data_IF_827668899308
#
_entry.id   IF_827668899308
#
_cell.length_a   1.000
_cell.length_b   1.000
_cell.length_c   1.000
_cell.angle_alpha   90.00
_cell.angle_beta   90.00
_cell.angle_gamma   90.00
#
_symmetry.space_group_name_H-M   'P 1'
#
loop_
_entity.id
_entity.type
_entity.pdbx_description
1 polymer ?
#
# COMPACT_ATOMS: atom_id res chain seq x y z
N UNK A 1 9.52 -7.31 24.27
CA UNK A 1 8.52 -7.85 23.43
C UNK A 1 7.89 -8.74 23.52
N UNK A 2 6.88 -8.38 23.51
CA UNK A 2 5.88 -9.85 23.95
C UNK A 2 5.65 -10.41 22.48
N UNK A 3 5.91 -12.13 22.62
CA UNK A 3 6.46 -12.68 21.12
C UNK A 3 4.80 -13.28 20.43
N UNK A 4 3.85 -12.71 20.91
CA UNK A 4 2.55 -12.95 20.84
C UNK A 4 1.77 -11.57 20.82
N UNK A 5 3.02 -10.73 20.58
CA UNK A 5 2.40 -9.31 20.28
C UNK A 5 1.94 -9.27 18.55
N UNK A 6 0.76 -8.41 18.37
CA UNK A 6 0.24 -8.28 17.36
C UNK A 6 -0.52 -6.77 17.13
N UNK A 7 -0.43 -6.26 15.64
CA UNK A 7 -1.09 -4.89 15.63
C UNK A 7 -2.46 -5.17 15.42
N UNK A 8 -3.35 -3.95 15.71
CA UNK A 8 -4.88 -3.93 15.62
C UNK A 8 -4.89 -3.46 14.24
N UNK A 9 -5.93 -3.62 13.70
CA UNK A 9 -6.26 -3.11 12.44
C UNK A 9 -6.58 -1.58 12.34
N UNK A 10 -7.52 -0.86 13.84
CA UNK A 10 -7.33 0.71 13.62
C UNK A 10 -5.72 1.40 13.76
N UNK A 11 -4.76 0.50 14.46
CA UNK A 11 -3.62 0.81 14.33
C UNK A 11 -3.02 1.15 13.15
N UNK A 12 -3.14 0.08 12.08
CA UNK A 12 -2.50 -0.16 11.37
C UNK A 12 -2.84 0.90 10.11
N UNK A 13 -4.52 0.65 9.93
CA UNK A 13 -5.08 1.80 9.14
C UNK A 13 -4.78 3.58 10.10
N UNK A 14 -4.30 4.02 10.55
CA UNK A 14 -3.82 5.12 11.24
C UNK A 14 -2.59 5.29 10.99
N UNK A 15 -1.89 4.44 11.25
CA UNK A 15 -0.53 4.31 10.65
C UNK A 15 -0.49 4.65 9.06
N UNK A 16 -1.25 4.21 8.55
CA UNK A 16 -1.54 4.58 7.01
C UNK A 16 -1.74 5.55 6.83
N UNK A 17 -2.83 6.23 7.08
CA UNK A 17 -3.43 7.63 7.24
C UNK A 17 -2.37 8.25 7.29
N UNK A 18 -1.37 8.26 8.09
CA UNK A 18 -0.66 9.03 8.31
C UNK A 18 0.65 9.38 7.76
N UNK A 19 0.85 7.95 7.31
CA UNK A 19 2.45 7.90 6.71
C UNK A 19 2.39 7.01 4.82
N UNK A 20 0.99 6.15 4.98
CA UNK A 20 1.04 4.68 3.99
C UNK A 20 1.10 6.01 2.54
N UNK A 21 1.24 5.59 1.52
CA UNK A 21 1.28 6.08 0.28
C UNK A 21 0.11 5.24 -0.93
N UNK A 22 -1.11 6.09 -1.45
CA UNK A 22 -2.03 4.92 -1.99
C UNK A 22 -1.80 5.68 -3.54
N UNK A 23 -1.33 4.49 -4.12
CA UNK A 23 -1.06 4.92 -5.93
C UNK A 23 -2.28 4.49 -6.58
N UNK A 24 -2.66 4.96 -7.38
CA UNK A 24 -4.23 4.88 -7.86
C UNK A 24 -3.91 5.72 -9.24
N UNK A 25 -3.59 5.17 -10.61
CA UNK A 25 -3.26 5.74 -11.66
C UNK A 25 -3.63 4.57 -13.33
N UNK A 26 -4.06 5.49 -13.93
CA UNK A 26 -3.68 4.68 -15.23
C UNK A 26 -3.08 5.25 -15.82
N UNK A 27 -2.30 4.27 -16.74
CA UNK A 27 -0.63 4.79 -18.19
C UNK A 27 -1.55 3.81 -19.39
N UNK A 28 -0.82 4.14 -20.30
CA UNK A 28 -0.90 3.69 -21.50
C UNK A 28 0.58 2.71 -21.91
N UNK A 29 0.31 1.54 -21.71
CA UNK A 29 1.22 0.55 -22.28
C UNK A 29 1.61 -0.22 -23.44
N UNK A 30 2.55 0.07 -23.77
CA UNK A 30 2.99 -0.54 -25.14
C UNK A 30 3.42 -1.94 -25.31
N UNK A 31 2.52 -3.10 -25.88
CA UNK A 31 2.66 -4.14 -25.83
C UNK A 31 2.84 -4.90 -27.40
N UNK A 32 3.91 -5.87 -27.29
CA UNK A 32 4.25 -6.69 -28.87
C UNK A 32 5.12 -5.79 -30.09
N UNK A 33 4.86 -6.10 -31.18
CA UNK A 33 5.64 -5.96 -32.04
C UNK A 33 4.58 -4.81 -32.97
N UNK A 34 3.33 -4.80 -32.97
CA UNK A 34 2.19 -4.07 -33.46
C UNK A 34 2.53 -2.32 -32.80
N UNK A 35 3.25 -2.04 -30.83
CA UNK A 35 3.25 -1.30 -30.63
C UNK A 35 2.02 -0.68 -30.34
N UNK A 36 0.60 -1.44 -30.24
CA UNK A 36 -0.57 -0.60 -29.97
C UNK A 36 -0.23 -0.63 -28.23
N UNK A 37 -1.02 0.38 -27.93
CA UNK A 37 -0.99 0.92 -26.34
C UNK A 37 -2.52 0.63 -25.70
N UNK A 38 -2.64 0.22 -24.46
CA UNK A 38 -3.76 -0.73 -23.68
C UNK A 38 -2.94 -0.10 -22.63
N UNK A 39 -4.33 0.61 -22.28
CA UNK A 39 -4.90 1.12 -21.01
C UNK A 39 -4.39 0.15 -20.08
N UNK A 40 -3.62 0.29 -18.86
CA UNK A 40 -3.24 -0.28 -17.49
C UNK A 40 -3.11 0.13 -16.52
N UNK A 41 -3.92 -0.29 -15.38
CA UNK A 41 -3.89 0.60 -13.86
C UNK A 41 -2.68 0.12 -13.21
N UNK A 42 -2.33 1.10 -12.08
CA UNK A 42 -1.41 1.04 -11.32
C UNK A 42 -2.04 1.15 -9.40
N UNK A 43 -2.18 0.00 -9.28
CA UNK A 43 -3.08 0.25 -8.15
C UNK A 43 -2.09 -0.26 -6.76
N UNK A 44 -1.43 0.06 -5.73
CA UNK A 44 -0.61 -0.23 -4.81
C UNK A 44 -0.95 0.93 -3.70
N UNK A 45 -0.67 0.04 -2.57
CA UNK A 45 -0.81 0.76 -1.32
C UNK A 45 0.58 0.09 -0.73
N UNK A 46 1.10 1.06 -0.11
CA UNK A 46 2.48 1.55 0.55
C UNK A 46 2.84 1.93 1.88
N UNK A 47 3.68 1.05 3.28
CA UNK A 47 4.04 1.82 4.07
C UNK A 47 5.50 1.76 4.48
N UNK A 48 6.23 2.75 4.66
CA UNK A 48 7.56 2.53 4.73
C UNK A 48 8.23 3.10 5.86
N UNK A 49 8.93 2.50 6.60
CA UNK A 49 9.38 2.77 7.52
C UNK A 49 11.34 2.36 8.13
N UNK A 50 11.56 2.99 8.71
CA UNK A 50 12.78 2.84 9.40
C UNK A 50 12.94 0.89 10.66
N UNK A 51 11.59 1.29 10.91
CA UNK A 51 11.34 -0.13 12.19
C UNK A 51 10.83 -0.98 11.26
N UNK A 52 12.00 -1.93 10.86
CA UNK A 52 12.02 -3.03 10.33
C UNK A 52 10.43 -4.42 11.08
N UNK A 53 10.44 -4.49 12.06
CA UNK A 53 9.64 -4.94 13.23
C UNK A 53 8.23 -4.89 13.20
N UNK A 54 8.21 -2.97 12.83
CA UNK A 54 6.42 -2.80 12.97
C UNK A 54 6.31 -3.04 11.34
N UNK A 55 7.18 -3.06 10.36
CA UNK A 55 6.76 -3.49 9.00
C UNK A 55 6.48 -4.54 8.79
N UNK A 56 6.94 -5.56 9.87
CA UNK A 56 6.70 -7.12 9.43
C UNK A 56 5.99 -7.58 10.46
N UNK A 57 4.95 -6.78 11.62
CA UNK A 57 3.90 -6.93 11.86
C UNK A 57 2.68 -6.29 10.92
N UNK A 58 2.86 -5.24 10.40
CA UNK A 58 1.94 -5.40 9.44
C UNK A 58 1.54 -6.26 8.52
N UNK A 59 2.77 -6.85 7.86
CA UNK A 59 2.28 -7.85 7.05
C UNK A 59 1.86 -9.07 7.52
N UNK A 60 2.42 -9.14 8.80
CA UNK A 60 1.68 -10.91 9.46
C UNK A 60 -0.24 -10.58 9.42
N UNK A 61 -0.39 -9.13 10.54
CA UNK A 61 -1.70 -8.74 10.71
C UNK A 61 -2.59 -8.77 8.97
N UNK A 62 -1.92 -8.19 8.37
CA UNK A 62 -2.67 -8.35 6.83
C UNK A 62 -2.67 -9.39 6.34
N UNK A 63 -1.49 -10.02 6.17
CA UNK A 63 -1.68 -11.42 5.78
C UNK A 63 -1.56 -11.25 4.09
N UNK A 64 -1.29 -9.93 3.13
CA UNK A 64 -1.41 -9.61 1.69
C UNK A 64 0.04 -9.07 1.89
N UNK A 65 0.47 -8.84 0.79
CA UNK A 65 1.78 -8.03 0.63
C UNK A 65 2.88 -8.81 0.47
N UNK A 66 4.17 -8.02 0.57
CA UNK A 66 5.12 -7.94 0.75
C UNK A 66 6.33 -7.57 1.45
N UNK A 67 7.19 -7.84 2.40
CA UNK A 67 7.92 -7.09 2.73
C UNK A 67 9.47 -6.85 1.75
N UNK A 68 9.78 -5.82 1.65
CA UNK A 68 10.96 -5.42 1.23
C UNK A 68 11.89 -4.12 1.78
N UNK A 69 13.46 -4.63 1.35
CA UNK A 69 14.71 -3.35 1.74
C UNK A 69 13.91 -2.00 0.58
N UNK A 70 14.22 -1.03 1.43
CA UNK A 70 13.81 -0.06 0.74
C UNK A 70 15.26 1.07 1.14
N UNK A 71 16.38 0.97 -0.02
CA UNK A 71 17.05 1.93 0.21
C UNK A 71 17.39 3.13 -0.15
N UNK A 72 17.98 4.15 0.56
CA UNK A 72 18.21 5.55 0.25
C UNK A 72 18.63 6.02 -0.93
N UNK A 73 17.16 6.93 -1.22
CA UNK A 73 17.59 7.24 -2.90
C UNK A 73 18.98 8.02 -3.65
N UNK A 74 19.69 8.12 -4.73
CA UNK A 74 20.16 8.88 -4.95
C UNK A 74 20.19 10.26 -4.13
N UNK A 75 21.33 10.91 -3.85
CA UNK A 75 21.69 12.34 -3.08
C UNK A 75 21.02 12.28 -1.59
N UNK A 76 20.53 11.46 -1.18
CA UNK A 76 20.10 10.81 0.18
C UNK A 76 21.19 10.19 1.12
N UNK A 77 22.56 10.47 1.01
CA UNK A 77 23.70 10.10 1.97
C UNK A 77 23.24 10.46 3.44
N UNK A 78 23.67 9.61 4.03
CA UNK A 78 23.02 9.35 5.64
C UNK A 78 21.79 8.69 6.10
N UNK A 79 20.67 8.85 5.09
CA UNK A 79 19.19 8.64 5.07
C UNK A 79 19.76 6.69 5.57
N UNK A 80 18.78 6.69 6.44
CA UNK A 80 18.38 5.41 7.20
C UNK A 80 18.06 4.53 5.89
N UNK A 81 18.47 3.05 6.17
CA UNK A 81 17.36 2.29 5.18
C UNK A 81 16.01 1.98 6.00
N UNK A 82 15.03 2.10 5.17
CA UNK A 82 13.98 1.77 5.58
C UNK A 82 13.47 0.49 4.77
N UNK A 83 12.19 -0.37 5.47
CA UNK A 83 11.35 -1.39 5.36
C UNK A 83 10.04 -1.09 4.44
N UNK A 84 9.89 -2.01 3.62
CA UNK A 84 8.29 -1.50 2.57
C UNK A 84 7.65 -2.87 2.53
N UNK A 85 6.05 -2.24 3.51
CA UNK A 85 5.34 -3.12 2.93
C UNK A 85 4.04 -2.86 1.78
N UNK A 86 4.04 -3.77 0.82
CA UNK A 86 3.73 -3.23 -0.01
C UNK A 86 2.72 -4.08 -0.61
N UNK A 87 1.23 -3.96 -1.07
CA UNK A 87 0.25 -4.76 -1.68
C UNK A 87 -0.55 -4.09 -2.89
N UNK A 88 -0.84 -4.97 -3.63
CA UNK A 88 -1.54 -4.57 -5.10
C UNK A 88 -2.61 -4.85 -5.67
N UNK A 89 -3.37 -4.30 -6.61
CA UNK A 89 -4.72 -4.80 -7.10
C UNK A 89 -5.74 -5.80 -5.86
N UNK A 90 -5.92 -6.78 -6.44
CA UNK A 90 -7.00 -6.95 -5.59
C UNK A 90 -6.59 -7.56 -3.98
N UNK A 91 -5.60 -7.65 -3.64
CA UNK A 91 -5.16 -7.25 -2.08
C UNK A 91 -4.99 -5.96 -1.54
N UNK A 92 -4.93 -4.70 -2.65
CA UNK A 92 -5.47 -3.30 -2.20
C UNK A 92 -6.56 -3.05 -1.46
N UNK A 93 -7.37 -3.60 -2.62
CA UNK A 93 -8.87 -3.46 -2.72
C UNK A 93 -9.54 -4.45 -1.33
N UNK A 94 -8.60 -5.53 -0.89
CA UNK A 94 -8.68 -5.98 0.19
C UNK A 94 -8.54 -5.13 2.01
N UNK A 95 -7.29 -5.19 1.40
CA UNK A 95 -6.76 -4.00 2.35
C UNK A 95 -7.37 -2.17 2.73
N UNK A 96 -8.07 -1.81 1.39
CA UNK A 96 -8.71 -0.31 1.74
C UNK A 96 -9.72 -0.47 2.26
N UNK A 97 -10.59 -2.03 2.15
CA UNK A 97 -12.18 -2.21 2.71
C UNK A 97 -11.75 -2.05 4.35
N UNK A 98 -10.36 -2.97 4.89
CA UNK A 98 -10.34 -3.02 6.18
C UNK A 98 -9.92 -1.61 6.44
N UNK A 99 -9.14 -0.70 6.06
CA UNK A 99 -9.01 0.86 6.35
C UNK A 99 -10.03 2.08 6.11
N UNK A 100 -10.82 1.69 5.51
CA UNK A 100 -12.12 2.01 5.10
C UNK A 100 -12.70 3.31 6.26
N UNK A 101 -13.05 2.19 7.29
CA UNK A 101 -14.00 2.68 8.44
C UNK A 101 -13.06 3.64 9.18
N UNK A 102 -11.58 3.67 9.27
CA UNK A 102 -10.82 4.81 10.42
C UNK A 102 -9.78 5.72 9.48
N UNK A 103 -10.33 5.59 8.17
CA UNK A 103 -9.55 6.72 7.07
C UNK A 103 -9.88 8.37 7.18
N UNK A 104 -9.24 9.04 7.14
CA UNK A 104 -9.39 11.10 7.28
C UNK A 104 -8.91 11.13 6.45
N UNK A 105 -7.19 11.14 5.73
CA UNK A 105 -6.79 11.94 5.49
C UNK A 105 -6.54 11.52 3.86
N UNK A 106 -6.54 9.70 4.31
CA UNK A 106 -6.80 8.91 2.49
C UNK A 106 -7.78 8.50 2.14
N UNK A 107 -8.96 9.25 2.94
CA UNK A 107 -10.36 8.34 2.13
C UNK A 107 -11.00 8.71 1.42
N UNK A 108 -10.55 9.72 0.47
CA UNK A 108 -10.60 9.84 -0.80
C UNK A 108 -9.85 9.07 -2.05
N UNK A 109 -8.63 8.82 -1.65
CA UNK A 109 -7.92 7.88 -2.54
C UNK A 109 -8.47 6.24 -1.46
N UNK A 110 -8.63 6.00 -0.83
CA UNK A 110 -9.14 4.56 -0.49
C UNK A 110 -10.58 4.48 -1.29
N UNK A 111 -11.20 5.52 -1.08
CA UNK A 111 -12.44 4.50 -1.90
C UNK A 111 -12.81 5.08 -3.48
N UNK A 112 -11.59 5.65 -3.65
CA UNK A 112 -11.25 5.14 -5.35
C UNK A 112 -10.74 3.98 -5.90
N UNK A 113 -10.18 3.63 -5.18
CA UNK A 113 -9.67 2.44 -5.02
C UNK A 113 -10.88 0.96 -5.24
N UNK A 114 -11.37 1.43 -3.98
CA UNK A 114 -12.69 0.32 -3.77
C UNK A 114 -13.69 0.85 -4.95
N UNK A 115 -13.97 1.88 -5.14
CA UNK A 115 -14.92 2.38 -6.16
C UNK A 115 -14.65 1.27 -7.52
N UNK A 116 -13.27 1.48 -7.94
CA UNK A 116 -12.96 1.06 -9.17
C UNK A 116 -13.19 -0.62 -9.06
N UNK A 117 -13.11 -1.16 -8.07
CA UNK A 117 -13.19 -2.90 -8.05
C UNK A 117 -14.37 -3.03 -7.44
N UNK A 118 -15.22 -2.51 -6.98
CA UNK A 118 -16.84 -2.75 -6.91
C UNK A 118 -17.55 -1.12 -6.68
N UNK A 119 -17.95 -0.52 -7.91
CA UNK A 119 -18.32 0.35 -8.30
C UNK A 119 -20.29 0.34 -7.38
N UNK A 120 -20.70 -0.53 -7.30
CA UNK A 120 -22.13 -0.62 -6.79
C UNK A 120 -22.30 -0.23 -5.80
N UNK A 121 -21.05 -0.54 -4.77
CA UNK A 121 -21.49 -0.34 -3.18
C UNK A 121 -21.67 0.62 -2.76
N UNK A 122 -21.61 1.91 -3.28
CA UNK A 122 -21.46 3.07 -3.04
C UNK A 122 -22.95 3.72 -3.01
#
# INVERSE_FOLDING_TARGET
MNDNYKLEIPYIAGLFDADGNVQYKQYMKKRGEDKKAYPTWDIRLEISMTDRNVIELVHETLMVGSVRKKPPGKGQLGKKMQWRWRCGFRDALHVCKLFWPYAIVKLNKIEKIINHYEPDLQ
#
